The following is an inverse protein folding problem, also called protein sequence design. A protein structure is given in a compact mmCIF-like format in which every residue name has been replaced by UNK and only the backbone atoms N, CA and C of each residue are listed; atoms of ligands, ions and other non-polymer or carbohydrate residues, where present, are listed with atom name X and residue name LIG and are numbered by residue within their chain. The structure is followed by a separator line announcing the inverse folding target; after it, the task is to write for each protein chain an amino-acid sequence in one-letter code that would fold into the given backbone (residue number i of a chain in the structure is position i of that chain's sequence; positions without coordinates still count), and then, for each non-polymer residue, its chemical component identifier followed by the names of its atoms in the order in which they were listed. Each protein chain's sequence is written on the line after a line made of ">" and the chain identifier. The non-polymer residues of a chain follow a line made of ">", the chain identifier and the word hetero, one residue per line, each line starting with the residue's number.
data_IF_379306759289
#
_entry.id   IF_379306759289
#
_cell.length_a   1.000
_cell.length_b   1.000
_cell.length_c   1.000
_cell.angle_alpha   90.00
_cell.angle_beta   90.00
_cell.angle_gamma   90.00
#
_symmetry.space_group_name_H-M   'P 1'
#
loop_
_entity.id
_entity.type
_entity.pdbx_description
1 polymer ?
#
# COMPACT_ATOMS: atom_id res chain seq x y z
N UNK A 1 13.46 -16.09 13.20
CA UNK A 1 12.61 -15.01 13.89
C UNK A 1 10.71 -15.34 13.10
N UNK A 2 10.24 -14.71 13.94
CA UNK A 2 8.83 -15.41 13.91
C UNK A 2 8.05 -15.36 12.42
N UNK A 3 6.66 -15.63 12.17
CA UNK A 3 6.15 -15.21 11.32
C UNK A 3 5.29 -14.10 11.32
N UNK A 4 4.98 -12.87 12.33
CA UNK A 4 4.54 -11.31 12.17
C UNK A 4 5.55 -11.00 12.11
N UNK A 5 7.28 -10.74 12.02
CA UNK A 5 8.32 -10.30 11.70
C UNK A 5 8.57 -10.10 10.25
N UNK A 6 7.84 -11.27 9.81
CA UNK A 6 7.56 -10.97 8.40
C UNK A 6 6.49 -10.43 7.09
N UNK A 7 5.31 -10.59 8.51
CA UNK A 7 3.96 -10.15 7.89
C UNK A 7 4.42 -7.92 8.00
N UNK A 8 4.81 -7.56 9.47
CA UNK A 8 5.44 -6.38 9.60
C UNK A 8 6.36 -6.21 8.49
N UNK A 9 7.15 -6.71 8.06
CA UNK A 9 7.83 -6.04 6.66
C UNK A 9 7.21 -5.48 5.39
N UNK A 10 6.25 -6.51 4.93
CA UNK A 10 5.49 -6.04 3.95
C UNK A 10 4.29 -5.26 4.42
N UNK A 11 3.80 -5.31 5.71
CA UNK A 11 3.03 -4.13 6.61
C UNK A 11 3.50 -2.85 6.20
N UNK A 12 4.75 -2.63 7.08
CA UNK A 12 5.78 -1.63 6.84
C UNK A 12 5.70 -0.46 4.93
N UNK A 13 5.79 -1.77 4.45
CA UNK A 13 6.07 -1.13 2.86
C UNK A 13 4.46 -1.35 2.39
N UNK A 14 3.67 -1.52 2.85
CA UNK A 14 2.06 -2.03 2.54
C UNK A 14 1.30 -1.80 3.23
N UNK A 15 0.84 -1.01 4.66
CA UNK A 15 0.25 -0.74 5.49
C UNK A 15 -1.25 -1.01 5.23
N UNK A 16 -1.77 -1.94 6.03
CA UNK A 16 -3.53 -2.25 5.92
C UNK A 16 -4.51 -1.16 5.53
N UNK A 17 -3.86 -0.36 6.74
CA UNK A 17 -4.34 0.79 6.29
C UNK A 17 -5.06 1.82 4.45
N UNK A 18 -4.37 1.18 3.60
CA UNK A 18 -4.35 1.34 2.54
C UNK A 18 -5.33 0.62 2.11
N UNK A 19 -5.49 -0.50 2.32
CA UNK A 19 -6.46 -1.12 1.80
C UNK A 19 -8.31 -0.43 1.38
N UNK A 20 -8.42 -1.38 0.30
CA UNK A 20 -10.13 -0.87 -0.07
C UNK A 20 -11.14 -0.91 0.86
N UNK A 21 -12.35 -0.47 1.29
CA UNK A 21 -13.57 -0.82 2.50
C UNK A 21 -13.69 -2.31 2.10
N UNK A 22 -13.83 -2.72 1.03
CA UNK A 22 -14.43 -3.78 0.74
C UNK A 22 -13.29 -5.20 0.60
N UNK A 23 -12.13 -4.61 0.83
CA UNK A 23 -11.24 -5.43 0.95
C UNK A 23 -10.93 -6.74 2.50
N UNK A 24 -10.11 -7.90 2.45
CA UNK A 24 -9.51 -8.04 3.67
C UNK A 24 -8.55 -9.02 3.23
N UNK A 25 -7.32 -7.71 2.81
CA UNK A 25 -6.09 -8.02 3.37
C UNK A 25 -5.75 -7.89 4.86
N UNK A 26 -4.73 -9.06 5.06
CA UNK A 26 -3.93 -8.94 6.57
C UNK A 26 -3.77 -10.98 6.40
N UNK A 27 -3.71 -11.29 7.96
CA UNK A 27 -3.49 -12.58 8.03
C UNK A 27 -5.02 -13.40 7.65
N UNK A 28 -5.14 -14.30 7.09
CA UNK A 28 -6.26 -15.05 6.26
C UNK A 28 -6.14 -16.16 7.64
N UNK A 29 -4.98 -17.18 7.78
CA UNK A 29 -5.33 -18.44 8.49
C UNK A 29 -4.05 -18.07 9.23
N UNK A 30 -4.05 -19.57 10.34
CA UNK A 30 -2.27 -19.57 10.87
C UNK A 30 -2.23 -18.95 12.24
N UNK A 31 -1.20 -19.11 13.07
CA UNK A 31 -0.77 -18.15 14.01
C UNK A 31 1.02 -17.25 13.77
N UNK A 32 0.78 -16.78 13.47
CA UNK A 32 1.70 -15.48 13.02
C UNK A 32 2.90 -15.37 13.94
N UNK A 33 2.54 -15.95 15.41
CA UNK A 33 3.76 -15.85 16.62
C UNK A 33 4.59 -17.32 16.04
N UNK A 34 4.53 -18.36 15.47
CA UNK A 34 5.24 -19.35 14.97
C UNK A 34 6.57 -18.96 14.36
N UNK A 35 7.37 -19.83 14.56
CA UNK A 35 8.60 -20.11 14.25
C UNK A 35 8.61 -19.56 12.60
N UNK A 36 9.43 -18.50 11.92
CA UNK A 36 9.11 -18.71 10.31
C UNK A 36 10.04 -19.90 10.03
N UNK A 37 9.61 -20.64 9.48
CA UNK A 37 10.92 -21.62 8.55
C UNK A 37 11.26 -21.09 6.90
N UNK A 38 10.30 -20.59 6.32
CA UNK A 38 10.37 -19.94 5.09
C UNK A 38 9.66 -19.64 4.52
N UNK A 39 9.19 -19.01 3.50
CA UNK A 39 7.70 -18.15 2.80
C UNK A 39 7.47 -18.47 1.32
N UNK A 40 6.53 -18.91 0.74
CA UNK A 40 6.04 -19.37 -0.48
C UNK A 40 5.38 -18.28 -1.13
N UNK A 41 5.71 -17.49 -1.49
CA UNK A 41 5.13 -16.37 -2.51
C UNK A 41 4.11 -16.71 -3.57
N UNK A 42 3.04 -16.33 -3.79
CA UNK A 42 1.96 -16.66 -4.57
C UNK A 42 1.00 -15.45 -5.15
N UNK A 43 0.56 -15.68 -6.73
CA UNK A 43 -1.11 -15.11 -6.38
C UNK A 43 -2.07 -15.26 -5.87
N UNK A 44 -2.49 -16.50 -6.20
CA UNK A 44 -3.79 -16.97 -5.51
C UNK A 44 -3.24 -18.40 -4.76
N UNK A 45 -3.77 -18.50 -3.34
CA UNK A 45 -3.67 -19.53 -2.49
C UNK A 45 -5.00 -20.60 -3.28
N UNK A 46 -4.62 -21.84 -3.25
CA UNK A 46 -5.61 -22.73 -3.40
C UNK A 46 -4.49 -24.31 -2.96
N UNK A 47 -5.13 -25.42 -2.92
CA UNK A 47 -5.15 -26.92 -2.27
C UNK A 47 -3.30 -26.99 -2.83
N UNK A 48 -3.16 -26.88 -4.61
CA UNK A 48 -1.62 -27.38 -4.42
C UNK A 48 -0.81 -26.35 -4.24
N UNK A 49 -0.46 -24.70 -4.03
CA UNK A 49 0.16 -24.32 -3.38
C UNK A 49 0.62 -24.41 -1.67
N UNK A 50 -0.95 -24.94 -1.06
CA UNK A 50 -0.37 -25.57 0.49
C UNK A 50 0.44 -26.60 0.46
N UNK A 51 -0.29 -27.53 -0.80
CA UNK A 51 0.84 -29.02 -0.68
C UNK A 51 1.92 -28.52 -1.11
N UNK A 52 2.60 -27.58 -2.04
CA UNK A 52 3.43 -27.38 -2.12
C UNK A 52 4.22 -27.00 -0.77
N UNK A 53 4.24 -25.79 -0.18
CA UNK A 53 4.37 -25.05 1.13
C UNK A 53 5.05 -26.19 2.03
N UNK A 54 3.89 -27.23 2.32
CA UNK A 54 4.34 -28.57 2.60
C UNK A 54 5.55 -29.02 2.30
N UNK A 55 5.46 -29.38 1.08
CA UNK A 55 6.84 -30.24 0.50
C UNK A 55 8.31 -29.63 0.49
N UNK A 56 8.32 -28.38 0.27
CA UNK A 56 9.24 -27.29 0.89
C UNK A 56 9.35 -27.03 2.09
N UNK A 57 8.81 -27.75 2.91
CA UNK A 57 8.81 -26.94 4.80
C UNK A 57 8.91 -26.19 4.82
N UNK A 58 7.84 -25.12 4.33
CA UNK A 58 7.73 -23.18 4.42
C UNK A 58 6.24 -23.16 4.76
N UNK A 59 6.29 -22.41 5.80
CA UNK A 59 5.37 -22.88 6.68
C UNK A 59 4.63 -21.14 6.87
N UNK A 60 4.94 -20.46 5.83
CA UNK A 60 4.05 -18.99 5.50
C UNK A 60 3.79 -18.64 4.15
N UNK A 61 2.88 -18.76 3.55
CA UNK A 61 2.02 -18.30 2.42
C UNK A 61 1.78 -16.45 2.39
N UNK A 62 2.41 -16.11 1.44
CA UNK A 62 2.34 -14.71 1.21
C UNK A 62 1.76 -14.42 -0.28
N UNK A 63 0.02 -14.27 -0.15
CA UNK A 63 -0.42 -14.02 -1.17
C UNK A 63 -0.97 -12.72 -1.68
N UNK A 64 -0.93 -12.51 -2.82
CA UNK A 64 -1.67 -10.92 -3.41
C UNK A 64 -2.95 -10.88 -2.95
N UNK A 65 -3.86 -12.14 -3.71
CA UNK A 65 -5.36 -12.45 -3.10
C UNK A 65 -5.61 -13.05 -1.67
N UNK A 66 -6.34 -12.50 -1.52
CA UNK A 66 -6.78 -12.59 0.03
C UNK A 66 -7.93 -14.12 -0.26
N UNK A 67 -7.56 -15.19 -0.04
CA UNK A 67 -8.08 -16.09 0.46
C UNK A 67 -9.21 -16.52 1.06
N UNK A 68 -9.80 -15.42 1.83
CA UNK A 68 -11.30 -14.94 2.95
C UNK A 68 -11.45 -13.74 2.19
N UNK A 69 -11.67 -13.37 0.81
CA UNK A 69 -12.34 -12.16 0.13
C UNK A 69 -13.58 -11.86 0.76
N UNK A 70 -14.38 -12.96 1.00
CA UNK A 70 -15.82 -12.86 1.52
C UNK A 70 -15.53 -13.10 2.87
N UNK A 71 -16.79 -12.82 4.05
CA UNK A 71 -16.48 -13.47 4.77
C UNK A 71 -17.31 -15.31 4.94
N UNK A 72 -16.47 -15.93 5.98
CA UNK A 72 -17.56 -17.52 5.83
C UNK A 72 -18.13 -17.53 6.88
N UNK A 73 -19.04 -18.50 7.14
CA UNK A 73 -19.81 -19.21 7.99
C UNK A 73 -19.62 -20.71 8.77
N UNK A 74 -18.50 -21.18 8.20
CA UNK A 74 -18.57 -22.52 8.15
C UNK A 74 -17.39 -22.54 7.83
N UNK A 75 -15.83 -23.50 8.47
CA UNK A 75 -14.90 -24.39 7.59
C UNK A 75 -15.69 -25.82 7.46
N UNK A 76 -15.40 -26.54 6.39
CA UNK A 76 -15.84 -27.99 6.03
C UNK A 76 -15.04 -28.13 4.92
N UNK A 77 -14.66 -29.49 4.83
CA UNK A 77 -14.22 -30.36 3.75
C UNK A 77 -14.94 -30.05 2.45
N UNK A 78 -16.00 -29.71 2.84
CA UNK A 78 -17.17 -30.00 1.15
C UNK A 78 -16.72 -28.47 0.38
N UNK A 79 -16.33 -27.88 0.90
CA UNK A 79 -15.46 -26.62 0.36
C UNK A 79 -14.32 -26.00 -0.16
N UNK A 80 -14.00 -25.93 -1.24
CA UNK A 80 -12.38 -25.60 -1.72
C UNK A 80 -11.65 -24.62 -0.54
N UNK A 81 -12.50 -23.71 -0.12
CA UNK A 81 -11.84 -22.33 0.92
C UNK A 81 -11.57 -23.32 2.28
N UNK A 82 -12.67 -24.28 2.83
CA UNK A 82 -12.68 -25.33 3.69
C UNK A 82 -11.38 -26.22 3.46
N UNK A 83 -10.88 -26.95 2.54
CA UNK A 83 -9.85 -27.75 2.43
C UNK A 83 -8.94 -27.30 2.66
N UNK A 84 -8.48 -26.14 2.15
CA UNK A 84 -7.43 -24.78 1.94
C UNK A 84 -6.83 -25.03 3.12
N UNK A 85 -8.04 -24.12 4.39
CA UNK A 85 -8.44 -23.70 5.54
C UNK A 85 -7.80 -24.91 6.57
N UNK A 86 -8.92 -26.00 6.24
CA UNK A 86 -8.44 -27.34 7.36
C UNK A 86 -6.23 -27.99 7.39
N UNK A 87 -6.56 -28.19 5.65
CA UNK A 87 -5.02 -28.42 5.21
C UNK A 87 -3.74 -27.43 6.23
N UNK A 88 -3.77 -26.46 5.65
CA UNK A 88 -2.66 -24.97 6.33
C UNK A 88 -2.92 -25.32 7.65
N UNK A 89 -4.04 -24.94 8.61
CA UNK A 89 -4.02 -24.73 9.89
C UNK A 89 -3.76 -26.23 10.69
N UNK A 90 -4.00 -27.24 9.85
CA UNK A 90 -3.27 -28.41 10.86
C UNK A 90 -2.32 -29.06 10.33
N UNK A 91 -1.43 -28.26 9.15
CA UNK A 91 0.33 -28.30 9.25
C UNK A 91 0.96 -27.13 9.48
N UNK A 92 0.78 -26.67 10.32
CA UNK A 92 1.11 -25.01 11.03
C UNK A 92 1.04 -24.42 10.22
N UNK A 93 0.48 -24.02 8.95
CA UNK A 93 0.82 -23.35 8.03
C UNK A 93 0.27 -21.43 8.02
N UNK A 94 0.42 -20.47 8.18
CA UNK A 94 0.23 -19.17 7.91
C UNK A 94 -0.08 -18.87 6.80
N UNK A 95 -1.20 -17.81 6.66
CA UNK A 95 -1.70 -17.75 5.43
C UNK A 95 -2.25 -16.35 5.51
N UNK A 96 -1.57 -15.20 4.75
CA UNK A 96 -0.93 -13.66 4.83
C UNK A 96 -1.31 -13.16 3.49
N UNK A 97 -2.01 -11.99 3.26
CA UNK A 97 -2.44 -11.34 1.95
C UNK A 97 -2.26 -10.25 1.84
N UNK A 98 -1.76 -9.28 0.92
CA UNK A 98 -1.53 -8.15 0.69
C UNK A 98 -2.24 -7.71 -0.57
N UNK A 99 -3.15 -7.43 -0.54
CA UNK A 99 -4.18 -6.68 -2.12
C UNK A 99 -4.15 -5.52 -2.25
N UNK A 100 -5.11 -4.69 -2.12
CA UNK A 100 -5.56 -3.42 -2.39
C UNK A 100 -4.42 -2.67 -1.72
N UNK A 101 -4.07 -3.31 -0.37
CA UNK A 101 -3.28 -2.44 0.67
C UNK A 101 -1.69 -2.21 -0.32
N UNK A 102 -1.59 -3.39 -1.08
CA UNK A 102 -0.04 -3.36 -1.92
C UNK A 102 -0.53 -2.74 -3.08
N UNK A 103 -1.57 -2.65 -3.78
CA UNK A 103 -2.24 -1.97 -4.65
C UNK A 103 -1.75 -0.49 -4.67
N UNK A 104 -2.38 0.55 -3.83
CA UNK A 104 -2.01 1.53 -3.18
C UNK A 104 -1.41 2.19 -2.84
N UNK A 105 -0.45 0.70 -2.24
CA UNK A 105 1.41 1.44 -1.89
C UNK A 105 2.22 2.17 -3.35
N UNK A 106 2.82 3.50 -2.75
CA UNK A 106 3.44 4.14 -3.19
C UNK A 106 4.27 3.33 -4.33
N UNK A 107 5.04 2.39 -3.93
CA UNK A 107 6.10 1.77 -5.35
C UNK A 107 5.09 0.15 -5.66
N UNK A 108 3.73 -0.24 -4.82
CA UNK A 108 3.06 -0.89 -5.45
C UNK A 108 2.48 -1.59 -7.04
N UNK A 109 1.84 -2.34 -7.35
CA UNK A 109 1.47 -3.36 -8.38
C UNK A 109 1.68 -2.23 -9.54
N UNK A 110 0.31 -1.58 -9.61
CA UNK A 110 0.72 -0.48 -10.83
C UNK A 110 1.86 0.06 -10.74
N UNK A 111 2.40 0.38 -9.73
CA UNK A 111 3.83 1.35 -10.08
C UNK A 111 4.97 0.29 -10.88
N UNK A 112 5.04 -0.76 -10.14
CA UNK A 112 5.90 -1.83 -10.79
C UNK A 112 5.50 -2.07 -12.14
N UNK A 113 4.52 -2.44 -12.71
CA UNK A 113 3.97 -2.50 -13.85
C UNK A 113 4.59 -1.00 -14.61
N UNK A 114 4.56 -0.12 -14.53
CA UNK A 114 5.32 1.38 -14.88
C UNK A 114 6.25 0.88 -15.17
N UNK A 115 6.95 0.66 -14.21
CA UNK A 115 8.42 0.65 -13.81
C UNK A 115 8.87 -0.50 -15.17
N UNK A 116 8.70 -1.64 -14.92
CA UNK A 116 8.71 -2.76 -16.16
C UNK A 116 8.27 -2.24 -17.35
N UNK A 117 7.79 -1.55 -17.98
CA UNK A 117 7.18 -1.18 -18.98
C UNK A 117 8.55 -0.06 -19.45
N UNK A 118 8.99 0.44 -19.01
CA UNK A 118 10.15 2.02 -18.40
C UNK A 118 9.47 3.51 -18.20
N UNK A 119 8.05 3.33 -17.75
CA UNK A 119 7.63 5.17 -17.55
C UNK A 119 8.62 5.56 -17.24
N UNK A 120 8.39 7.03 -17.86
CA UNK A 120 9.09 8.17 -16.41
C UNK A 120 8.54 8.89 -16.05
N UNK A 121 8.63 9.58 -15.47
CA UNK A 121 7.48 10.41 -14.50
C UNK A 121 6.08 9.76 -13.34
N UNK A 122 6.88 9.05 -13.68
CA UNK A 122 5.30 7.81 -12.74
C UNK A 122 4.78 8.68 -11.54
N UNK A 123 3.65 8.73 -11.75
CA UNK A 123 2.47 9.30 -10.74
C UNK A 123 1.28 8.06 -10.40
N UNK A 124 0.98 8.22 -9.48
CA UNK A 124 -0.83 7.61 -9.03
C UNK A 124 -1.79 8.34 -9.21
N UNK A 125 -1.96 7.43 -10.04
CA UNK A 125 -3.50 7.91 -11.37
C UNK A 125 -4.78 8.13 -10.81
N UNK A 126 -4.72 7.52 -9.58
CA UNK A 126 -6.07 8.22 -8.44
C UNK A 126 -5.48 8.20 -7.10
N UNK A 127 -4.83 9.37 -6.60
CA UNK A 127 -4.67 9.64 -5.46
C UNK A 127 -5.83 9.43 -4.68
N UNK A 128 -5.46 8.51 -3.33
CA UNK A 128 -5.80 9.01 -1.96
C UNK A 128 -6.47 9.89 -1.36
N UNK A 129 -7.28 10.42 -0.87
CA UNK A 129 -7.76 11.78 -0.41
C UNK A 129 -8.18 11.35 0.82
N UNK A 130 -8.30 12.31 1.79
CA UNK A 130 -8.44 12.51 3.19
C UNK A 130 -7.91 11.49 4.23
N UNK A 131 -6.37 11.19 3.56
CA UNK A 131 -6.10 9.89 4.64
C UNK A 131 -4.19 11.10 4.87
N UNK A 132 -4.30 11.99 5.17
CA UNK A 132 -2.92 13.12 5.74
C UNK A 132 -4.02 14.05 6.83
N UNK A 133 -3.12 14.57 7.42
CA UNK A 133 -3.34 14.93 9.08
C UNK A 133 -2.38 16.50 9.05
N UNK A 134 -2.46 17.46 9.70
CA UNK A 134 -1.70 18.18 10.09
C UNK A 134 -1.99 18.11 11.59
N UNK A 135 -0.64 17.95 12.22
CA UNK A 135 -0.48 18.20 13.64
C UNK A 135 0.02 18.84 14.17
N UNK A 136 -0.83 19.93 15.16
CA UNK A 136 0.23 20.78 15.22
C UNK A 136 0.47 20.62 17.20
N UNK A 137 1.60 21.18 17.73
CA UNK A 137 1.96 20.96 19.73
C UNK A 137 2.07 22.28 19.80
N UNK A 138 2.28 22.78 20.69
CA UNK A 138 2.60 23.87 21.04
C UNK A 138 3.88 23.27 22.45
N UNK A 139 4.82 23.59 22.49
CA UNK A 139 5.90 23.06 23.33
C UNK A 139 6.79 24.37 24.07
N UNK A 140 7.09 24.07 24.75
CA UNK A 140 8.33 25.27 25.64
C UNK A 140 9.36 25.47 24.29
N UNK A 141 9.93 26.81 24.49
CA UNK A 141 11.09 26.88 23.33
C UNK A 141 12.26 26.23 23.65
N UNK A 142 12.63 25.86 25.08
CA UNK A 142 13.77 25.26 25.07
C UNK A 142 13.64 23.46 24.71
N UNK A 143 12.29 22.72 24.18
CA UNK A 143 12.17 21.67 24.32
C UNK A 143 11.54 21.51 22.83
N UNK A 144 11.56 22.53 21.65
CA UNK A 144 11.14 22.47 20.64
C UNK A 144 11.55 21.27 19.67
N UNK A 145 12.95 21.68 19.87
CA UNK A 145 13.78 20.45 18.77
C UNK A 145 13.65 18.89 19.05
N UNK A 146 13.93 18.60 20.49
CA UNK A 146 13.50 17.21 20.91
C UNK A 146 12.15 17.13 20.61
N UNK A 147 11.21 17.83 20.73
CA UNK A 147 9.66 17.15 20.08
C UNK A 147 9.47 16.62 18.84
N UNK A 148 10.17 18.05 18.05
CA UNK A 148 10.30 18.03 16.61
C UNK A 148 10.80 16.96 15.83
N UNK A 149 12.28 16.59 16.60
CA UNK A 149 12.84 15.42 16.11
C UNK A 149 11.84 13.91 16.45
N UNK A 150 11.36 13.85 17.97
CA UNK A 150 10.54 12.52 18.13
C UNK A 150 9.27 12.16 17.19
N UNK A 151 9.18 13.46 17.04
CA UNK A 151 7.55 13.13 16.06
C UNK A 151 8.04 13.45 14.27
N UNK A 152 9.31 13.22 13.85
CA UNK A 152 10.07 13.74 12.62
C UNK A 152 10.61 11.46 12.88
N UNK A 153 10.94 11.50 13.80
CA UNK A 153 11.40 10.12 13.94
C UNK A 153 9.87 9.02 13.91
N UNK A 154 9.05 9.28 14.20
CA UNK A 154 7.89 8.60 13.93
C UNK A 154 7.46 8.99 13.47
N UNK A 155 7.29 9.72 11.75
CA UNK A 155 7.35 9.57 10.23
C UNK A 155 6.10 10.57 10.13
N UNK A 156 6.47 11.75 11.31
CA UNK A 156 6.17 13.04 10.26
C UNK A 156 6.74 13.79 9.84
N UNK A 157 5.99 14.64 8.60
CA UNK A 157 6.87 15.78 7.80
C UNK A 157 7.28 15.09 6.76
N UNK A 158 7.00 14.20 5.85
CA UNK A 158 7.22 13.24 4.50
C UNK A 158 6.18 14.38 3.48
N UNK A 159 7.42 14.58 2.90
CA UNK A 159 6.67 15.65 1.25
C UNK A 159 7.27 15.48 0.39
N UNK A 160 6.75 14.53 -0.56
CA UNK A 160 7.66 14.34 -1.50
C UNK A 160 8.75 13.63 -1.18
N UNK A 161 10.13 13.81 -2.30
CA UNK A 161 10.92 13.56 -1.42
C UNK A 161 11.98 14.26 -0.42
N UNK A 162 10.99 14.80 0.35
CA UNK A 162 11.52 15.97 1.38
C UNK A 162 11.23 14.99 2.41
N UNK A 163 12.34 14.73 4.15
CA UNK A 163 12.04 14.53 5.44
C UNK A 163 11.65 15.55 6.43
N UNK A 164 11.18 15.30 7.64
CA UNK A 164 11.38 16.69 8.78
C UNK A 164 10.90 17.23 8.47
N UNK A 165 9.97 17.82 7.20
CA UNK A 165 9.40 19.00 7.20
C UNK A 165 7.84 19.29 8.22
N UNK A 166 8.59 20.83 9.21
CA UNK A 166 7.96 21.46 10.04
C UNK A 166 7.75 22.43 9.43
N UNK A 167 6.75 23.54 10.02
CA UNK A 167 6.67 24.55 10.49
C UNK A 167 6.58 25.12 12.26
N UNK A 168 7.20 26.31 12.29
CA UNK A 168 7.24 26.83 13.54
C UNK A 168 7.34 28.33 13.87
N UNK A 169 5.82 28.50 14.48
CA UNK A 169 5.96 29.65 15.02
C UNK A 169 6.41 29.90 16.93
N UNK A 170 6.64 30.88 17.03
CA UNK A 170 6.69 31.47 18.29
C UNK A 170 5.30 32.04 18.93
N UNK A 171 5.24 31.82 19.89
CA UNK A 171 3.96 32.86 20.81
C UNK A 171 4.15 32.26 21.84
N UNK A 172 3.08 32.70 22.80
CA UNK A 172 2.77 32.67 24.51
C UNK A 172 1.29 31.83 24.61
N UNK A 173 1.78 30.93 25.40
CA UNK A 173 1.09 29.96 25.90
C UNK A 173 0.45 30.54 27.57
N UNK A 174 -0.74 30.66 27.49
CA UNK A 174 -1.26 30.70 28.86
C UNK A 174 -2.57 29.81 29.68
N UNK A 175 -2.26 29.33 30.71
CA UNK A 175 -2.77 28.29 31.33
C UNK A 175 -3.30 28.79 32.82
N UNK A 176 -3.93 28.08 33.90
CA UNK A 176 -3.90 28.06 35.22
C UNK A 176 -3.67 26.27 35.40
N UNK A 177 -2.72 26.05 36.50
CA UNK A 177 -2.92 24.77 36.86
C UNK A 177 -3.62 24.40 37.69
N UNK A 178 -4.80 23.77 37.86
CA UNK A 178 -6.15 23.09 38.44
C UNK A 178 -5.72 22.67 39.78
N UNK A 179 -6.42 22.49 40.81
CA UNK A 179 -5.75 21.37 42.25
C UNK A 179 -6.01 19.84 42.07
N UNK A 180 -4.57 19.18 41.97
CA UNK A 180 -4.17 18.03 41.14
C UNK A 180 -3.50 18.15 40.42
N UNK A 181 -3.21 18.88 39.91
CA UNK A 181 -1.96 18.98 38.45
C UNK A 181 -0.62 19.12 39.52
N UNK A 182 0.25 18.83 37.76
CA UNK A 182 1.40 18.78 38.83
C UNK A 182 2.15 19.30 37.50
N UNK A 183 2.17 20.62 37.58
CA UNK A 183 3.20 21.71 35.88
C UNK A 183 3.88 21.77 36.38
N UNK A 184 4.87 21.25 35.12
CA UNK A 184 6.25 21.81 35.19
C UNK A 184 6.45 23.03 35.08
N UNK A 185 5.90 24.15 34.95
CA UNK A 185 5.87 25.57 34.83
C UNK A 185 4.60 26.36 35.44
N UNK A 186 4.86 27.47 36.66
CA UNK A 186 4.14 27.64 36.86
C UNK A 186 3.38 27.53 38.53
N UNK A 187 2.68 27.95 39.14
CA UNK A 187 2.12 27.46 40.27
C UNK A 187 0.81 27.14 40.62
N UNK A 188 -0.05 26.06 41.37
CA UNK A 188 -1.52 25.84 41.25
C UNK A 188 -1.96 27.38 42.06
N UNK A 189 -3.56 27.26 40.95
CA UNK A 189 -4.19 28.75 40.88
C UNK A 189 -3.72 30.13 40.28
N UNK A 190 -2.52 30.15 40.14
CA UNK A 190 -2.00 30.97 39.49
C UNK A 190 -2.35 30.87 37.99
N UNK A 191 -2.46 32.48 37.09
CA UNK A 191 -2.54 32.35 35.55
C UNK A 191 -1.04 32.08 35.14
N UNK A 192 -0.26 31.52 34.60
CA UNK A 192 1.32 31.30 33.73
C UNK A 192 1.00 31.66 32.33
N UNK A 193 2.38 32.60 32.13
CA UNK A 193 2.65 32.34 30.68
C UNK A 193 3.89 32.51 30.34
N UNK A 194 4.31 31.26 29.79
CA UNK A 194 5.31 30.70 29.02
C UNK A 194 5.43 30.93 27.70
N UNK A 195 7.02 31.30 27.33
CA UNK A 195 7.16 31.09 25.65
C UNK A 195 7.07 29.82 25.17
N UNK A 196 6.28 29.83 24.24
CA UNK A 196 6.20 28.49 23.32
C UNK A 196 6.44 28.31 22.21
N UNK A 197 6.92 27.46 21.26
CA UNK A 197 6.85 27.32 20.00
C UNK A 197 5.72 26.25 19.27
N UNK A 198 4.66 26.71 18.50
CA UNK A 198 3.93 26.03 17.86
C UNK A 198 4.48 25.16 17.06
N UNK A 199 4.63 23.78 16.95
CA UNK A 199 5.35 23.15 15.60
C UNK A 199 3.88 22.49 14.74
N UNK A 200 4.31 22.57 13.72
CA UNK A 200 3.28 21.81 12.83
C UNK A 200 3.97 20.95 12.03
N UNK A 201 3.24 20.04 11.81
CA UNK A 201 3.69 18.99 10.68
C UNK A 201 2.58 18.24 10.25
N UNK A 202 3.20 17.90 8.67
CA UNK A 202 1.92 17.03 7.95
C UNK A 202 2.38 15.30 8.48
N UNK A 203 1.58 14.55 8.25
CA UNK A 203 1.60 12.91 8.61
C UNK A 203 0.30 12.38 7.98
N UNK A 204 0.76 11.06 7.68
CA UNK A 204 -0.53 10.26 7.27
C UNK A 204 -1.05 10.15 8.23
N UNK A 205 -2.77 9.85 8.11
CA UNK A 205 -3.81 9.68 9.17
C UNK A 205 -3.64 8.62 10.32
N UNK A 206 -2.99 7.01 9.60
CA UNK A 206 -2.49 5.84 10.04
C UNK A 206 -1.34 6.16 10.92
N UNK A 207 -0.33 7.12 10.79
CA UNK A 207 0.35 7.52 11.26
C UNK A 207 0.22 8.22 13.01
N UNK A 208 -1.13 8.83 12.96
CA UNK A 208 -1.01 9.98 14.12
C UNK A 208 -0.88 9.64 15.52
N UNK A 209 -1.58 8.46 15.73
CA UNK A 209 -1.32 7.68 17.26
C UNK A 209 0.26 7.50 17.47
N UNK A 210 1.35 6.87 16.77
CA UNK A 210 2.39 6.84 17.14
C UNK A 210 2.97 7.78 16.84
N UNK A 211 3.13 8.90 16.36
CA UNK A 211 3.32 10.13 16.08
C UNK A 211 3.25 10.64 17.59
N UNK A 212 2.18 11.05 17.67
CA UNK A 212 1.38 11.30 18.80
C UNK A 212 1.77 10.93 20.43
N UNK A 213 2.01 9.57 20.24
CA UNK A 213 2.70 8.95 21.39
C UNK A 213 4.11 9.55 21.39
N UNK A 214 5.36 9.44 20.54
CA UNK A 214 6.34 10.15 20.27
C UNK A 214 6.70 11.49 20.85
N UNK A 215 5.93 11.88 20.72
CA UNK A 215 5.25 13.65 21.12
C UNK A 215 5.06 13.44 21.94
N UNK A 216 4.26 12.86 22.92
CA UNK A 216 3.82 13.14 24.20
C UNK A 216 4.74 12.68 25.17
N UNK A 217 5.81 11.19 24.68
CA UNK A 217 6.98 10.75 25.80
C UNK A 217 8.14 11.80 25.44
N UNK A 218 8.29 12.66 24.64
CA UNK A 218 9.20 13.60 24.14
C UNK A 218 8.81 15.42 25.39
N UNK A 219 7.89 15.48 25.25
CA UNK A 219 7.08 16.86 25.74
C UNK A 219 7.31 16.81 27.27
N UNK A 220 7.96 18.01 27.67
CA UNK A 220 8.00 17.82 29.34
C UNK A 220 6.67 18.15 29.98
N UNK A 221 5.62 18.81 29.42
CA UNK A 221 4.31 18.89 30.42
C UNK A 221 3.84 17.24 30.15
N UNK A 222 2.84 17.15 31.69
CA UNK A 222 1.94 16.41 31.91
C UNK A 222 0.60 16.14 30.78
N UNK A 223 0.41 17.52 30.33
CA UNK A 223 -0.92 17.56 29.57
C UNK A 223 -0.33 18.36 28.30
N UNK A 224 0.13 18.00 27.55
CA UNK A 224 0.34 19.37 26.17
C UNK A 224 -0.68 19.31 25.48
N UNK A 225 -1.01 20.78 24.98
CA UNK A 225 -1.95 21.23 23.90
C UNK A 225 -1.38 21.07 22.75
N UNK A 226 -2.31 20.05 21.84
CA UNK A 226 -2.06 19.67 20.38
C UNK A 226 -3.01 19.37 19.91
N UNK A 227 -3.15 19.60 18.20
CA UNK A 227 -4.33 19.11 17.49
C UNK A 227 -4.19 18.56 16.21
N UNK A 228 -5.56 17.68 15.90
CA UNK A 228 -5.36 16.71 15.11
C UNK A 228 -6.16 17.33 13.60
N UNK A 229 -5.67 18.25 12.74
CA UNK A 229 -6.77 18.73 11.67
C UNK A 229 -6.64 17.75 10.76
N UNK A 230 -7.66 17.19 9.89
CA UNK A 230 -7.56 16.35 8.67
C UNK A 230 -7.60 17.93 7.83
N UNK A 231 -6.65 17.33 6.57
CA UNK A 231 -6.15 17.85 5.57
C UNK A 231 -7.19 17.31 4.16
N UNK A 232 -7.60 17.97 3.27
CA UNK A 232 -8.37 17.60 2.11
C UNK A 232 -7.62 17.90 0.88
N UNK A 233 -6.09 17.52 1.28
CA UNK A 233 -4.85 17.33 0.13
C UNK A 233 -5.01 15.71 -0.15
N UNK A 234 -4.86 15.46 -1.26
CA UNK A 234 -4.35 13.86 -1.46
C UNK A 234 -3.11 13.82 -1.80
N UNK A 235 -3.13 12.57 -0.78
CA UNK A 235 -1.80 11.78 -0.85
C UNK A 235 -1.59 11.32 -2.21
N UNK A 236 -0.58 12.11 -3.04
CA UNK A 236 -0.19 11.70 -4.24
C UNK A 236 0.80 10.92 -4.40
N UNK A 237 1.08 10.01 -3.22
CA UNK A 237 2.17 8.52 -2.98
C UNK A 237 1.55 7.31 -2.50
N UNK A 238 -0.18 7.53 -2.46
CA UNK A 238 -0.54 5.96 -2.35
C UNK A 238 -2.19 6.74 -2.89
N UNK A 239 -2.33 5.46 -3.57
CA UNK A 239 -3.75 5.05 -4.39
C UNK A 239 -3.41 3.95 -5.07
N UNK A 240 -4.89 4.41 -6.26
CA UNK A 240 -4.76 3.23 -7.04
C UNK A 240 -4.28 3.48 -8.54
N UNK A 241 -3.84 2.54 -9.66
CA UNK A 241 -3.41 2.88 -10.46
C UNK A 241 -2.18 3.77 -10.85
N UNK A 242 -1.39 3.66 -12.43
CA UNK A 242 -0.28 5.05 -12.05
C UNK A 242 -0.31 5.17 -13.21
N UNK A 243 0.00 6.54 -13.45
CA UNK A 243 0.28 7.20 -14.86
C UNK A 243 1.85 7.64 -15.39
N UNK A 244 2.44 7.37 -16.49
CA UNK A 244 3.72 8.16 -17.06
C UNK A 244 3.67 7.96 -18.23
N UNK A 245 4.93 8.86 -18.63
CA UNK A 245 5.30 9.04 -20.19
C UNK A 245 6.51 7.92 -20.65
N UNK A 246 6.04 7.50 -22.04
CA UNK A 246 6.99 6.40 -22.15
C UNK A 246 7.59 6.97 -23.75
N UNK A 247 8.90 7.08 -24.60
CA UNK A 247 9.03 7.11 -25.47
C UNK A 247 7.94 7.47 -26.85
N UNK A 248 7.86 7.73 -27.56
CA UNK A 248 6.79 7.93 -28.74
C UNK A 248 7.09 6.78 -29.08
N UNK A 249 5.91 5.98 -28.98
CA UNK A 249 5.97 4.45 -30.47
C UNK A 249 4.34 4.38 -30.57
N UNK A 250 4.46 3.91 -31.81
CA UNK A 250 2.78 3.21 -32.15
C UNK A 250 2.06 2.44 -31.41
N UNK A 251 1.18 2.41 -31.42
CA UNK A 251 0.34 1.46 -30.16
C UNK A 251 0.70 0.27 -30.83
N UNK A 252 0.76 -0.48 -31.91
CA UNK A 252 1.04 -2.02 -32.43
C UNK A 252 2.57 -1.80 -31.41
N UNK A 253 3.67 -1.32 -31.73
CA UNK A 253 4.57 -1.60 -31.45
C UNK A 253 4.28 -1.80 -29.30
N UNK A 254 3.77 -0.93 -28.94
CA UNK A 254 3.29 -0.66 -27.62
C UNK A 254 2.80 -2.02 -26.90
N UNK A 255 1.79 -2.76 -28.08
CA UNK A 255 0.77 -3.63 -27.46
C UNK A 255 2.09 -4.85 -27.36
N UNK A 256 3.13 -5.18 -28.68
CA UNK A 256 4.02 -6.13 -28.45
C UNK A 256 4.81 -5.85 -26.98
N UNK A 257 5.02 -4.88 -26.82
CA UNK A 257 6.11 -4.64 -25.75
C UNK A 257 5.47 -4.80 -24.47
N UNK A 258 3.62 -4.74 -24.10
CA UNK A 258 2.91 -5.22 -23.28
C UNK A 258 3.16 -6.84 -23.20
N UNK A 259 3.16 -7.56 -24.42
CA UNK A 259 3.18 -8.77 -24.46
C UNK A 259 4.08 -9.22 -24.11
N UNK A 260 5.01 -8.99 -24.31
CA UNK A 260 6.60 -9.54 -23.92
C UNK A 260 6.90 -9.06 -22.47
N UNK A 261 6.51 -8.13 -21.74
CA UNK A 261 6.52 -7.28 -20.63
C UNK A 261 5.92 -8.33 -19.55
N UNK A 262 4.73 -8.53 -19.93
CA UNK A 262 3.57 -9.68 -18.93
C UNK A 262 3.65 -10.66 -19.60
N UNK A 263 4.61 -11.51 -20.41
CA UNK A 263 4.50 -12.54 -20.81
C UNK A 263 2.68 -12.87 -21.16
N UNK A 264 2.35 -11.89 -21.69
CA UNK A 264 0.76 -12.35 -22.22
C UNK A 264 0.33 -12.99 -23.21
N UNK A 265 -0.55 -13.94 -23.35
CA UNK A 265 -0.58 -15.28 -24.28
C UNK A 265 -1.44 -14.47 -25.36
N UNK A 266 -2.69 -13.37 -25.15
CA UNK A 266 -3.47 -12.62 -25.91
C UNK A 266 -3.79 -11.49 -25.06
N UNK A 267 -3.88 -9.83 -25.90
CA UNK A 267 -4.47 -8.80 -25.51
C UNK A 267 -5.66 -8.23 -26.24
N UNK A 268 -7.07 -8.03 -25.45
CA UNK A 268 -7.70 -7.46 -26.05
C UNK A 268 -7.83 -6.03 -25.75
N UNK A 269 -7.96 -5.54 -26.93
CA UNK A 269 -7.59 -3.98 -27.27
C UNK A 269 -8.72 -3.05 -27.89
N UNK A 270 -8.59 -2.17 -27.78
CA UNK A 270 -9.75 -1.03 -28.95
C UNK A 270 -8.78 -0.12 -28.90
N UNK A 271 -8.69 0.94 -30.42
CA UNK A 271 -7.68 2.08 -30.78
C UNK A 271 -7.66 1.34 -32.04
N UNK A 272 -6.75 2.48 -32.65
CA UNK A 272 -5.73 2.06 -33.92
C UNK A 272 -4.51 2.48 -33.84
N UNK A 273 -3.72 1.00 -34.25
CA UNK A 273 -2.02 0.54 -34.20
C UNK A 273 -1.08 1.62 -34.40
N UNK A 274 -1.90 2.39 -35.54
CA UNK A 274 -1.34 3.48 -35.94
C UNK A 274 -0.60 4.41 -34.89
N UNK A 275 -2.06 4.99 -34.13
CA UNK A 275 -1.72 5.75 -33.33
C UNK A 275 -0.48 5.83 -32.59
N UNK A 276 -0.08 7.11 -32.36
CA UNK A 276 1.58 7.55 -31.35
C UNK A 276 0.88 7.14 -29.67
N UNK A 277 1.78 6.37 -29.39
CA UNK A 277 1.76 6.51 -27.75
C UNK A 277 2.74 7.24 -26.97
N UNK A 278 2.76 8.61 -26.56
CA UNK A 278 3.89 8.86 -25.83
C UNK A 278 3.00 8.81 -23.67
N UNK A 279 2.04 8.87 -23.45
CA UNK A 279 1.21 8.79 -22.01
C UNK A 279 0.45 7.26 -22.17
N UNK A 280 0.63 6.50 -21.26
CA UNK A 280 0.30 5.70 -20.71
C UNK A 280 -0.17 5.81 -19.41
N UNK A 281 -1.49 5.22 -19.12
CA UNK A 281 -2.54 4.94 -17.47
C UNK A 281 -2.04 3.32 -17.39
N UNK A 282 -2.21 2.69 -16.49
CA UNK A 282 -2.33 1.44 -16.07
C UNK A 282 -2.70 1.36 -14.76
N UNK A 283 -3.72 -0.24 -14.55
CA UNK A 283 -3.86 -0.52 -13.16
C UNK A 283 -3.61 -2.05 -13.41
N UNK A 284 -3.12 -2.50 -12.74
CA UNK A 284 -3.40 -3.90 -12.39
C UNK A 284 -4.67 -4.62 -11.57
N UNK A 285 -5.02 -6.13 -12.53
CA UNK A 285 -6.20 -6.43 -11.87
C UNK A 285 -7.26 -6.27 -12.43
N UNK A 286 -8.41 -5.89 -11.90
CA UNK A 286 -9.78 -5.08 -12.22
C UNK A 286 -9.94 -3.26 -12.07
N UNK A 287 -9.10 -3.31 -13.17
CA UNK A 287 -9.35 -1.50 -13.27
C UNK A 287 -10.27 -0.91 -14.14
N UNK A 288 -10.78 -1.83 -14.86
CA UNK A 288 -12.06 -0.78 -15.52
C UNK A 288 -12.79 0.48 -15.72
N UNK A 289 -12.70 0.40 -13.96
CA UNK A 289 -13.27 1.72 -13.35
C UNK A 289 -12.71 3.33 -13.15
N UNK A 290 -11.52 3.11 -13.24
CA UNK A 290 -10.63 4.18 -13.47
C UNK A 290 -10.05 4.36 -14.94
N UNK A 291 -11.07 4.04 -15.82
CA UNK A 291 -11.07 4.70 -17.34
C UNK A 291 -11.28 6.24 -17.26
N UNK A 292 -12.16 6.72 -16.86
CA UNK A 292 -12.15 7.91 -16.53
C UNK A 292 -11.06 8.61 -16.20
N UNK A 293 -10.27 8.48 -14.80
CA UNK A 293 -9.10 8.96 -14.33
C UNK A 293 -8.18 9.02 -15.34
N UNK A 294 -8.41 7.28 -16.17
CA UNK A 294 -6.98 7.40 -16.79
C UNK A 294 -7.12 9.02 -18.30
N UNK A 295 -8.62 8.48 -18.87
CA UNK A 295 -8.96 9.78 -19.76
C UNK A 295 -8.71 11.23 -19.24
N UNK A 296 -9.12 11.36 -17.71
CA UNK A 296 -8.24 12.97 -17.47
C UNK A 296 -7.07 13.69 -17.19
N UNK A 297 -6.50 12.30 -16.79
CA UNK A 297 -5.04 12.24 -16.83
C UNK A 297 -3.95 12.90 -18.56
N UNK A 298 -4.69 12.49 -19.36
CA UNK A 298 -4.44 13.12 -21.04
C UNK A 298 -4.09 11.18 -21.17
N UNK A 299 -3.85 10.11 -21.21
CA UNK A 299 -3.11 9.19 -21.41
C UNK A 299 -3.66 8.81 -23.23
N UNK A 300 -2.58 8.17 -23.70
CA UNK A 300 -3.26 8.00 -25.14
C UNK A 300 -3.45 6.56 -25.24
N UNK A 301 -3.38 5.40 -23.61
CA UNK A 301 -4.18 4.10 -23.73
C UNK A 301 -4.04 4.00 -22.19
N UNK A 302 -4.65 3.27 -21.82
CA UNK A 302 -5.26 2.98 -20.72
C UNK A 302 -5.03 1.07 -20.31
N UNK A 303 -4.31 0.51 -19.62
CA UNK A 303 -3.86 -0.67 -19.81
C UNK A 303 -4.83 -1.44 -18.38
N UNK A 304 -5.04 -2.49 -18.29
CA UNK A 304 -5.89 -2.88 -17.25
C UNK A 304 -6.21 -4.44 -17.77
N UNK A 305 -6.55 -5.20 -16.50
CA UNK A 305 -7.49 -6.86 -17.10
C UNK A 305 -9.32 -6.48 -16.58
N UNK A 306 -9.51 -7.70 -16.89
CA UNK A 306 -10.65 -8.17 -16.96
C UNK A 306 -11.85 -6.82 -17.37
N UNK A 307 -11.37 -6.27 -18.58
CA UNK A 307 -12.07 -5.06 -18.94
C UNK A 307 -13.51 -5.98 -19.84
N UNK A 308 -14.88 -5.76 -19.51
CA UNK A 308 -16.01 -5.91 -19.91
C UNK A 308 -16.38 -5.21 -21.57
N UNK A 309 -17.08 -6.11 -22.69
CA UNK A 309 -17.42 -5.27 -23.78
C UNK A 309 -18.07 -3.96 -23.63
N UNK A 310 -18.56 -3.68 -22.55
CA UNK A 310 -19.41 -2.15 -22.52
C UNK A 310 -18.27 -0.82 -21.80
N UNK A 311 -16.96 -1.85 -21.36
CA UNK A 311 -15.82 -0.99 -20.87
C UNK A 311 -15.22 -0.42 -22.05
N UNK A 312 -15.06 -1.12 -23.27
CA UNK A 312 -14.07 -1.00 -24.26
C UNK A 312 -15.06 -0.16 -25.21
N UNK A 313 -16.59 -0.66 -25.22
CA UNK A 313 -17.44 0.38 -26.13
C UNK A 313 -17.79 1.89 -25.53
N UNK A 314 -17.93 2.44 -24.36
CA UNK A 314 -18.34 3.52 -23.86
C UNK A 314 -17.13 4.72 -24.24
N UNK A 315 -15.72 4.20 -24.28
CA UNK A 315 -14.91 4.67 -24.13
C UNK A 315 -13.52 4.87 -25.59
N UNK A 316 -14.09 4.12 -26.50
CA UNK A 316 -13.10 3.60 -27.56
C UNK A 316 -12.89 4.99 -28.41
N UNK A 317 -13.96 6.01 -28.57
CA UNK A 317 -13.67 7.31 -29.02
C UNK A 317 -13.16 7.88 -28.02
N UNK A 318 -12.41 7.67 -27.07
CA UNK A 318 -11.88 8.66 -26.10
C UNK A 318 -10.00 8.55 -25.79
N UNK A 319 -10.36 6.80 -25.56
CA UNK A 319 -8.98 6.55 -25.09
C UNK A 319 -8.69 5.00 -25.61
N UNK A 320 -7.41 4.78 -26.10
CA UNK A 320 -6.95 3.27 -26.49
C UNK A 320 -7.21 2.26 -24.66
N UNK A 321 -8.05 1.49 -25.18
CA UNK A 321 -7.89 0.38 -23.60
C UNK A 321 -7.17 -0.93 -24.18
N UNK A 322 -6.29 -1.19 -23.61
CA UNK A 322 -5.97 -2.78 -23.29
C UNK A 322 -5.82 -3.97 -22.86
N UNK A 323 -6.25 -4.65 -22.57
CA UNK A 323 -6.49 -6.18 -21.51
C UNK A 323 -5.56 -6.89 -21.56
N UNK A 324 -4.43 -7.06 -20.54
CA UNK A 324 -3.82 -7.60 -20.61
C UNK A 324 -3.75 -8.89 -19.57
N UNK A 325 -4.90 -9.40 -19.11
CA UNK A 325 -5.23 -10.10 -18.17
C UNK A 325 -5.14 -9.84 -17.02
N UNK A 326 -5.84 -10.15 -15.91
CA UNK A 326 -5.83 -9.98 -14.76
C UNK A 326 -4.73 -10.62 -13.55
N UNK A 327 -4.44 -12.13 -14.07
CA UNK A 327 -3.12 -12.90 -13.78
C UNK A 327 -2.12 -12.51 -14.23
N UNK A 328 -1.67 -12.10 -15.48
CA UNK A 328 -0.48 -11.16 -16.24
C UNK A 328 -0.35 -9.84 -15.28
N UNK A 329 -0.95 -8.98 -14.82
CA UNK A 329 -1.22 -8.26 -14.70
C UNK A 329 -0.19 -7.40 -12.97
N UNK A 330 -0.70 -8.59 -12.66
CA UNK A 330 -0.66 -8.78 -11.06
C UNK A 330 0.96 -9.74 -10.71
N UNK A 331 1.57 -10.92 -11.26
CA UNK A 331 2.21 -11.65 -11.28
C UNK A 331 3.35 -10.76 -10.41
N UNK A 332 3.96 -9.56 -10.95
CA UNK A 332 5.07 -8.42 -10.43
C UNK A 332 4.84 -8.62 -8.73
N UNK A 333 3.60 -8.84 -8.72
CA UNK A 333 3.80 -8.37 -6.86
C UNK A 333 4.49 -9.52 -5.77
N UNK A 334 4.83 -11.06 -6.33
CA UNK A 334 5.48 -11.54 -5.56
C UNK A 334 6.88 -11.38 -5.89
N UNK A 335 7.33 -10.64 -7.15
CA UNK A 335 8.76 -9.35 -6.96
C UNK A 335 8.77 -8.73 -5.91
N UNK A 336 7.70 -7.94 -5.80
CA UNK A 336 7.77 -6.90 -4.72
C UNK A 336 7.53 -7.57 -3.10
N UNK A 337 6.71 -8.56 -2.71
CA UNK A 337 7.29 -9.31 -1.90
C UNK A 337 8.68 -9.83 -1.85
N UNK A 338 8.90 -10.20 -2.76
CA UNK A 338 10.41 -10.89 -2.64
C UNK A 338 11.78 -10.21 -2.14
N UNK A 339 11.50 -9.03 -3.03
CA UNK A 339 12.62 -7.99 -2.69
C UNK A 339 12.50 -7.23 -0.95
N UNK A 340 10.88 -6.81 -0.74
CA UNK A 340 10.80 -6.51 1.05
C UNK A 340 11.68 -7.94 1.88
N UNK A 341 11.48 -9.01 1.32
CA UNK A 341 11.63 -9.68 2.28
C UNK A 341 13.07 -9.99 2.41
N UNK A 342 13.27 -10.06 1.41
CA UNK A 342 15.37 -10.53 0.88
C UNK A 342 16.32 -9.31 1.45
N UNK A 343 16.07 -8.02 1.54
CA UNK A 343 15.91 -6.73 1.72
C UNK A 343 16.64 -6.72 3.74
N UNK A 344 14.79 -7.58 3.99
CA UNK A 344 14.84 -7.56 5.44
C UNK A 344 15.36 -8.18 6.43
N UNK A 345 15.74 -9.49 5.65
CA UNK A 345 15.92 -10.51 6.49
C UNK A 345 16.69 -11.35 5.39
N UNK A 346 17.97 -11.55 4.97
CA UNK A 346 19.43 -11.88 4.27
C UNK A 346 19.21 -13.25 4.68
N UNK A 347 18.76 -14.62 4.02
CA UNK A 347 18.67 -15.98 4.84
C UNK A 347 17.68 -16.60 4.73
N UNK A 348 16.39 -15.52 4.86
CA UNK A 348 15.27 -16.34 4.37
C UNK A 348 15.57 -16.94 3.57
N UNK A 349 14.73 -18.37 3.93
CA UNK A 349 14.18 -18.93 2.30
C UNK A 349 13.04 -18.58 1.91
N UNK A 350 12.84 -18.24 0.72
CA UNK A 350 12.17 -17.67 -0.13
C UNK A 350 11.71 -18.51 -1.55
N UNK A 351 10.21 -18.99 -1.81
CA UNK A 351 10.29 -19.52 -3.29
C UNK A 351 8.48 -18.87 -3.62
N UNK A 352 8.99 -19.04 -4.96
CA UNK A 352 7.42 -18.30 -5.78
C UNK A 352 7.31 -19.70 -5.90
N UNK A 353 5.95 -20.00 -5.89
CA UNK A 353 4.73 -21.60 -5.86
C UNK A 353 4.38 -21.72 -7.42
N UNK A 354 5.02 -22.97 -7.82
CA UNK A 354 5.43 -23.61 -8.86
C UNK A 354 3.85 -23.56 -9.89
N UNK A 355 2.80 -23.81 -8.95
CA UNK A 355 1.42 -23.94 -9.16
C UNK A 355 0.85 -23.03 -9.33
N UNK A 356 1.17 -21.71 -9.03
CA UNK A 356 0.77 -20.79 -9.16
C UNK A 356 1.13 -20.31 -10.56
N UNK A 357 -0.24 -20.83 -11.19
CA UNK A 357 -0.43 -21.15 -12.89
C UNK A 357 -1.93 -20.35 -13.08
N UNK A 358 -1.88 -19.50 -14.53
CA UNK A 358 -3.18 -18.47 -15.02
C UNK A 358 -3.85 -20.04 -15.39
N UNK A 359 -5.04 -19.96 -14.92
CA UNK A 359 -6.08 -20.87 -14.74
C UNK A 359 -6.68 -21.26 -16.28
N UNK A 360 -6.84 -19.53 -16.96
CA UNK A 360 -7.51 -19.28 -17.96
C UNK A 360 -6.16 -19.71 -19.24
N UNK A 361 -7.20 -20.35 -20.77
CA UNK A 361 -6.30 -20.66 -21.36
C UNK A 361 -6.65 -20.18 -22.58
N UNK A 362 -6.05 -19.80 -23.85
CA UNK A 362 -6.46 -19.10 -24.76
C UNK A 362 -6.01 -19.86 -26.14
N UNK A 363 -6.86 -20.26 -27.49
CA UNK A 363 -6.58 -20.96 -28.35
C UNK A 363 -6.89 -20.41 -29.60
#
# INVERSE_FOLDING_TARGET
>A
MNIRSVINAIEDFAPRALQESYDNAGLQAGDATNICTGVLLTLDVNENTVTEAKEYGLNCIISHHPLLFKGIKSISPDTPTGRILIDAISNGITIYSAHTNLDNARFGVSNRMAQMLGLSGIRTLQPQSATLVKLAVFVPEAHADKVRDAMADAGAGAIGDYDRCSYSLEGTGRFRAATGANPFVGEIGEIHQAAETKIEVIAPRRLSGKIIRAMLDAHPYEEPAYDIIPLDNADNYSGSGAVGNIKPTTMGEFLDLLKATFNCKAIRYCGDERKTITKVALCGGSGAFMTSDAIASGADIYVTGDVKYHDFTSFADKIAIADIGHYESEQCSKSIFREILEKKFPGLTIKDAETDINTIKYI
#
